data_IF_239773446467
#
_entry.id   IF_239773446467
#
_cell.length_a   1.000
_cell.length_b   1.000
_cell.length_c   1.000
_cell.angle_alpha   90.00
_cell.angle_beta   90.00
_cell.angle_gamma   90.00
#
_symmetry.space_group_name_H-M   'P 1'
#
loop_
_entity.id
_entity.type
_entity.pdbx_description
1 polymer ?
#
# COMPACT_ATOMS: atom_id res chain seq x y z
N UNK A 1 -12.68 -31.80 -11.24
CA UNK A 1 -12.40 -33.08 -12.55
C UNK A 1 -10.90 -34.15 -11.38
N UNK A 2 -11.40 -35.55 -11.08
CA UNK A 2 -9.78 -35.80 -11.00
C UNK A 2 -8.79 -35.88 -11.31
N UNK A 3 -7.75 -36.14 -10.84
CA UNK A 3 -6.36 -36.02 -10.93
C UNK A 3 -5.85 -37.00 -11.52
N UNK A 4 -5.46 -37.21 -12.53
CA UNK A 4 -5.08 -37.83 -13.67
C UNK A 4 -4.02 -39.11 -12.89
N UNK A 5 -4.20 -40.39 -12.58
CA UNK A 5 -3.19 -41.73 -12.42
C UNK A 5 -1.48 -41.66 -12.79
N UNK A 6 -1.04 -40.94 -13.98
CA UNK A 6 0.33 -40.44 -14.32
C UNK A 6 0.03 -39.23 -14.28
N UNK A 7 -0.17 -38.17 -13.46
CA UNK A 7 0.14 -36.85 -13.42
C UNK A 7 1.37 -36.05 -12.85
N UNK A 8 2.02 -35.70 -13.73
CA UNK A 8 3.80 -35.31 -13.24
C UNK A 8 3.10 -33.78 -13.02
N UNK A 9 3.21 -33.69 -11.53
CA UNK A 9 3.09 -31.93 -11.28
C UNK A 9 4.10 -30.83 -12.04
N UNK A 10 4.96 -31.05 -12.32
CA UNK A 10 6.30 -30.27 -12.52
C UNK A 10 5.84 -29.95 -14.67
N UNK A 11 5.48 -31.00 -15.13
CA UNK A 11 5.36 -30.56 -16.48
C UNK A 11 3.41 -30.28 -16.45
N UNK A 12 2.85 -30.36 -15.70
CA UNK A 12 1.30 -29.49 -16.00
C UNK A 12 1.34 -27.70 -14.89
N UNK A 13 2.67 -27.47 -14.51
CA UNK A 13 3.12 -26.13 -13.80
C UNK A 13 3.50 -25.53 -15.16
N UNK A 14 4.70 -26.51 -15.73
CA UNK A 14 5.48 -25.94 -16.90
C UNK A 14 4.60 -25.37 -18.13
N UNK A 15 3.42 -26.59 -18.69
CA UNK A 15 2.96 -26.21 -19.60
C UNK A 15 2.10 -25.41 -19.40
N UNK A 16 1.18 -24.88 -17.92
CA UNK A 16 0.09 -24.08 -17.97
C UNK A 16 0.93 -22.27 -17.93
N UNK A 17 2.30 -22.68 -17.39
CA UNK A 17 2.78 -21.32 -17.01
C UNK A 17 3.48 -20.90 -18.55
N UNK A 18 3.96 -21.88 -19.69
CA UNK A 18 4.66 -21.81 -21.09
C UNK A 18 3.32 -20.92 -21.78
N UNK A 19 1.87 -21.45 -21.35
CA UNK A 19 0.54 -21.22 -22.56
C UNK A 19 0.32 -19.32 -21.53
N UNK A 20 0.34 -19.13 -20.05
CA UNK A 20 -0.04 -17.98 -19.83
C UNK A 20 1.54 -16.65 -20.26
N UNK A 21 2.38 -17.43 -19.68
CA UNK A 21 3.04 -16.81 -19.98
C UNK A 21 3.81 -16.00 -21.77
N UNK A 22 3.64 -16.61 -22.63
CA UNK A 22 3.96 -16.60 -23.74
C UNK A 22 3.03 -16.25 -24.63
N UNK A 23 1.70 -15.94 -23.65
CA UNK A 23 0.31 -14.86 -24.44
C UNK A 23 0.62 -13.77 -23.75
N UNK A 24 1.29 -13.51 -22.88
CA UNK A 24 1.02 -12.10 -22.65
C UNK A 24 2.38 -11.56 -23.35
N UNK A 25 3.83 -12.36 -23.33
CA UNK A 25 5.17 -11.78 -23.84
C UNK A 25 4.21 -11.34 -25.69
N UNK A 26 3.51 -12.06 -26.12
CA UNK A 26 3.22 -12.22 -27.72
C UNK A 26 2.19 -10.75 -27.22
N UNK A 27 1.63 -10.21 -26.66
CA UNK A 27 0.65 -9.28 -26.29
C UNK A 27 1.59 -8.22 -26.45
N UNK A 28 2.60 -7.73 -25.55
CA UNK A 28 3.50 -7.03 -25.17
C UNK A 28 4.56 -6.61 -26.68
N UNK A 29 4.88 -7.55 -27.34
CA UNK A 29 5.14 -7.76 -28.97
C UNK A 29 4.50 -7.68 -29.86
N UNK A 30 3.52 -7.55 -29.59
CA UNK A 30 2.38 -7.37 -31.02
C UNK A 30 2.43 -6.52 -32.26
N UNK A 31 3.35 -5.38 -31.90
CA UNK A 31 3.90 -4.84 -33.17
C UNK A 31 5.13 -5.50 -33.89
N UNK A 32 5.70 -6.85 -33.26
CA UNK A 32 6.40 -7.87 -34.33
C UNK A 32 5.53 -8.80 -34.95
N UNK A 33 5.73 -8.98 -36.32
CA UNK A 33 4.45 -9.36 -36.99
C UNK A 33 5.41 -10.53 -37.83
N UNK A 34 4.72 -12.19 -37.89
CA UNK A 34 5.12 -13.00 -38.13
C UNK A 34 5.80 -14.10 -37.38
N UNK A 35 5.67 -15.38 -37.53
CA UNK A 35 6.63 -16.34 -36.70
C UNK A 35 7.76 -16.58 -36.49
N UNK A 36 8.78 -16.00 -37.54
CA UNK A 36 9.72 -16.17 -38.12
C UNK A 36 10.81 -15.05 -37.64
N UNK A 37 10.91 -14.86 -35.87
CA UNK A 37 11.95 -14.35 -35.51
C UNK A 37 13.33 -13.74 -35.55
N UNK A 38 13.68 -12.49 -36.77
CA UNK A 38 14.94 -12.49 -36.73
C UNK A 38 15.86 -12.17 -35.55
N UNK A 39 17.18 -12.69 -35.50
CA UNK A 39 17.83 -12.34 -34.12
C UNK A 39 18.77 -11.07 -34.29
N UNK A 40 18.73 -10.70 -35.14
CA UNK A 40 19.57 -9.59 -35.92
C UNK A 40 19.01 -8.11 -35.55
N UNK A 41 17.97 -8.16 -35.43
CA UNK A 41 17.29 -7.29 -35.18
C UNK A 41 16.64 -7.19 -33.71
N UNK A 42 17.22 -6.15 -32.89
CA UNK A 42 16.88 -6.29 -31.24
C UNK A 42 15.90 -6.95 -30.69
N UNK A 43 14.55 -6.06 -30.94
CA UNK A 43 13.37 -6.31 -30.53
C UNK A 43 13.07 -7.68 -31.14
N UNK A 44 12.99 -8.29 -31.67
CA UNK A 44 12.64 -9.82 -32.23
C UNK A 44 13.78 -10.80 -31.40
N UNK A 45 14.93 -10.23 -31.38
CA UNK A 45 15.65 -11.26 -30.17
C UNK A 45 15.46 -11.45 -28.54
N UNK A 46 14.62 -9.90 -28.88
CA UNK A 46 14.42 -9.59 -27.17
C UNK A 46 13.40 -10.52 -27.29
N UNK A 47 12.04 -10.48 -27.90
CA UNK A 47 10.82 -11.54 -27.73
C UNK A 47 11.66 -12.98 -27.71
N UNK A 48 12.12 -13.45 -28.47
CA UNK A 48 12.84 -14.59 -28.93
C UNK A 48 13.47 -14.93 -27.38
N UNK A 49 13.65 -13.97 -26.68
CA UNK A 49 14.90 -14.64 -25.60
C UNK A 49 13.55 -14.35 -24.06
N UNK A 50 12.21 -13.75 -24.50
CA UNK A 50 11.36 -14.07 -23.71
C UNK A 50 10.52 -14.89 -23.60
N UNK A 51 10.30 -15.71 -24.54
CA UNK A 51 9.74 -17.07 -25.16
C UNK A 51 10.01 -18.36 -24.18
N UNK A 52 9.26 -18.71 -23.16
CA UNK A 52 9.33 -20.29 -22.99
C UNK A 52 9.01 -20.88 -23.58
N UNK A 53 10.00 -21.94 -23.50
CA UNK A 53 10.19 -23.60 -24.58
C UNK A 53 9.62 -24.67 -23.92
N UNK A 54 9.08 -25.58 -24.43
CA UNK A 54 9.13 -27.10 -23.69
C UNK A 54 10.02 -27.66 -23.27
N UNK A 55 11.38 -27.38 -24.00
CA UNK A 55 12.26 -28.03 -23.58
C UNK A 55 13.59 -26.99 -22.43
N UNK A 56 13.00 -26.02 -22.01
CA UNK A 56 13.83 -25.05 -21.21
C UNK A 56 14.02 -25.87 -19.99
N UNK A 57 14.92 -26.03 -18.90
CA UNK A 57 15.24 -26.27 -18.00
C UNK A 57 14.62 -25.51 -17.16
N UNK A 58 14.09 -25.63 -15.94
CA UNK A 58 13.61 -24.54 -14.63
C UNK A 58 14.46 -23.35 -14.92
N UNK A 59 15.95 -23.40 -14.65
CA UNK A 59 16.63 -22.20 -14.75
C UNK A 59 16.34 -20.93 -15.62
N UNK A 60 16.48 -22.07 -17.11
CA UNK A 60 15.99 -21.12 -17.94
C UNK A 60 14.49 -20.64 -18.15
N UNK A 61 13.97 -21.11 -17.70
CA UNK A 61 11.92 -20.91 -17.34
C UNK A 61 12.14 -19.65 -16.57
N UNK A 62 13.19 -19.50 -15.13
CA UNK A 62 12.95 -18.56 -14.23
C UNK A 62 13.84 -17.35 -15.12
N UNK A 63 15.05 -17.41 -15.76
CA UNK A 63 15.83 -16.21 -16.27
C UNK A 63 15.37 -15.52 -17.16
N UNK A 64 14.49 -16.41 -17.74
CA UNK A 64 13.18 -15.80 -19.07
C UNK A 64 12.59 -14.74 -18.08
N UNK A 65 11.89 -15.80 -16.97
CA UNK A 65 10.58 -14.87 -16.41
C UNK A 65 11.21 -13.34 -15.68
N UNK A 66 12.26 -13.18 -15.09
CA UNK A 66 13.31 -12.70 -14.90
C UNK A 66 13.89 -11.23 -15.50
N UNK A 67 14.26 -11.54 -16.96
CA UNK A 67 14.71 -10.71 -17.75
C UNK A 67 12.78 -10.25 -18.72
N UNK A 68 12.00 -10.61 -18.73
CA UNK A 68 10.60 -10.39 -18.88
C UNK A 68 10.21 -9.02 -17.94
N UNK A 69 10.18 -9.09 -16.75
CA UNK A 69 9.49 -8.88 -15.69
C UNK A 69 10.23 -7.52 -15.08
N UNK A 70 11.38 -8.52 -14.61
CA UNK A 70 12.40 -7.65 -13.89
C UNK A 70 13.67 -6.56 -14.88
N UNK A 71 13.64 -6.90 -15.82
CA UNK A 71 14.59 -6.34 -16.83
C UNK A 71 14.14 -5.74 -17.57
N UNK A 72 13.09 -5.97 -18.18
CA UNK A 72 12.18 -5.08 -19.25
C UNK A 72 11.22 -4.40 -18.76
N UNK A 73 10.70 -4.77 -17.71
CA UNK A 73 9.50 -3.87 -17.33
C UNK A 73 9.94 -3.33 -16.11
N UNK A 74 11.16 -3.46 -15.59
CA UNK A 74 11.60 -2.64 -14.50
C UNK A 74 10.91 -3.14 -13.04
N UNK A 75 10.17 -4.42 -13.07
CA UNK A 75 9.11 -4.72 -11.70
C UNK A 75 8.15 -3.67 -11.73
N UNK A 76 7.76 -2.40 -12.93
CA UNK A 76 6.55 -2.11 -12.83
C UNK A 76 5.15 -2.46 -13.10
N UNK A 77 5.25 -3.70 -13.14
CA UNK A 77 4.03 -4.65 -13.40
C UNK A 77 3.63 -5.61 -11.89
N UNK A 78 4.75 -5.40 -11.26
CA UNK A 78 4.50 -6.22 -10.23
C UNK A 78 4.09 -5.14 -9.16
N UNK A 79 4.60 -3.70 -9.37
CA UNK A 79 3.98 -2.60 -8.62
C UNK A 79 3.13 -1.71 -9.24
N UNK A 80 2.23 -0.63 -8.24
CA UNK A 80 1.38 0.40 -8.63
C UNK A 80 2.03 1.29 -8.83
N UNK A 81 1.95 1.73 -9.94
CA UNK A 81 2.31 3.90 -10.60
C UNK A 81 2.12 4.33 -9.47
N UNK A 82 3.12 4.79 -8.43
CA UNK A 82 2.94 5.58 -7.50
C UNK A 82 3.60 6.70 -8.06
N UNK A 83 3.07 8.32 -8.23
CA UNK A 83 3.81 9.42 -8.04
C UNK A 83 4.62 10.09 -6.99
N UNK A 84 5.86 9.68 -6.48
CA UNK A 84 6.47 9.71 -5.84
C UNK A 84 6.75 11.29 -5.44
N UNK A 85 7.02 11.71 -4.23
CA UNK A 85 8.02 13.08 -4.29
C UNK A 85 8.30 12.87 -2.87
N UNK A 86 10.19 13.11 -3.41
CA UNK A 86 11.11 13.04 -2.42
C UNK A 86 10.47 13.63 -0.95
N UNK A 87 11.43 12.56 -0.12
CA UNK A 87 10.82 12.91 1.04
C UNK A 87 11.21 14.47 1.86
N UNK A 88 12.68 14.63 1.44
CA UNK A 88 13.43 15.65 0.98
C UNK A 88 12.36 16.90 0.95
N UNK A 89 12.07 16.73 0.09
CA UNK A 89 11.14 18.02 -0.79
C UNK A 89 9.57 18.22 -0.18
N UNK A 90 9.04 16.99 0.63
CA UNK A 90 8.20 16.97 1.63
C UNK A 90 8.41 17.79 2.70
N UNK A 91 9.51 17.70 3.46
CA UNK A 91 9.83 18.25 4.67
C UNK A 91 10.01 19.46 4.43
N UNK A 92 10.42 19.99 3.27
CA UNK A 92 11.12 21.53 2.85
C UNK A 92 9.97 22.31 3.31
N UNK A 93 8.51 21.84 3.20
CA UNK A 93 7.44 22.86 3.34
C UNK A 93 6.84 22.77 4.78
N UNK A 94 7.75 22.57 5.33
CA UNK A 94 6.89 21.97 6.94
C UNK A 94 7.74 21.94 8.25
N UNK A 95 8.92 22.84 7.84
CA UNK A 95 9.95 23.08 9.60
C UNK A 95 10.45 21.90 9.63
N UNK A 96 10.61 20.68 9.24
CA UNK A 96 11.41 19.54 9.57
C UNK A 96 11.22 19.40 10.62
N UNK A 97 9.84 19.24 11.32
CA UNK A 97 9.47 18.42 12.56
C UNK A 97 9.52 17.17 12.52
N UNK A 98 9.91 15.61 12.93
CA UNK A 98 9.92 14.20 13.56
C UNK A 98 8.35 14.53 12.56
N UNK A 99 7.70 13.69 11.89
CA UNK A 99 6.27 13.14 11.76
C UNK A 99 6.42 11.73 11.97
N UNK A 100 5.17 11.68 12.80
CA UNK A 100 4.86 9.85 13.08
C UNK A 100 3.65 9.57 12.02
N UNK A 101 3.90 8.59 11.11
CA UNK A 101 3.08 8.01 10.60
C UNK A 101 1.90 6.78 10.93
N UNK A 102 0.78 6.18 10.70
CA UNK A 102 0.33 5.14 11.19
C UNK A 102 -0.06 4.38 9.74
N UNK A 103 0.07 3.37 9.45
CA UNK A 103 -0.57 2.25 7.93
C UNK A 103 -1.68 1.65 8.52
N UNK A 104 -2.83 1.54 8.37
CA UNK A 104 -3.69 0.78 8.07
C UNK A 104 -4.14 0.41 7.09
N UNK A 105 -4.12 -1.39 6.56
CA UNK A 105 -4.92 -2.14 5.43
C UNK A 105 -5.79 -2.95 5.46
N UNK A 106 -6.56 -2.69 4.95
CA UNK A 106 -7.46 -3.82 5.09
C UNK A 106 -7.31 -5.24 4.64
N UNK A 107 -8.18 -5.86 5.69
CA UNK A 107 -7.76 -7.63 5.24
C UNK A 107 -7.72 -8.34 4.22
N UNK A 108 -7.08 -8.69 3.62
CA UNK A 108 -7.18 -10.03 2.51
C UNK A 108 -8.36 -10.73 2.43
N UNK A 109 -8.81 -10.90 3.39
CA UNK A 109 -10.13 -11.80 3.80
C UNK A 109 -11.53 -11.61 3.50
N UNK A 110 -11.70 -9.59 3.44
CA UNK A 110 -12.83 -9.20 3.49
C UNK A 110 -12.56 -8.31 2.17
N UNK A 111 -11.55 -8.66 1.23
CA UNK A 111 -12.02 -8.06 0.27
C UNK A 111 -12.93 -9.00 -1.04
N UNK A 112 -13.82 -7.55 -1.86
CA UNK A 112 -14.42 -8.49 -2.59
C UNK A 112 -13.63 -8.30 -3.92
N UNK A 113 -13.83 -9.44 -5.00
CA UNK A 113 -13.25 -10.04 -5.52
C UNK A 113 -12.72 -9.16 -6.89
N UNK A 114 -11.79 -9.02 -7.11
CA UNK A 114 -11.05 -8.05 -8.05
C UNK A 114 -10.77 -6.57 -7.56
N UNK A 115 -10.96 -6.56 -6.85
CA UNK A 115 -10.66 -5.21 -5.63
C UNK A 115 -9.35 -4.82 -5.19
N UNK A 116 -8.60 -3.88 -5.01
CA UNK A 116 -6.98 -4.08 -4.25
C UNK A 116 -7.47 -3.44 -2.83
N UNK A 117 -7.03 -4.06 -1.95
CA UNK A 117 -7.18 -3.42 -0.29
C UNK A 117 -6.98 -2.13 -0.22
N UNK A 118 -7.90 -1.83 0.46
CA UNK A 118 -7.80 -0.14 0.49
C UNK A 118 -7.04 0.21 1.87
N UNK A 119 -6.23 1.62 1.69
CA UNK A 119 -5.15 2.25 2.91
C UNK A 119 -6.13 2.91 3.83
N UNK A 120 -5.26 3.06 4.88
CA UNK A 120 -5.81 4.17 5.91
C UNK A 120 -4.15 4.82 6.47
N UNK A 121 -4.14 6.09 5.98
CA UNK A 121 -2.98 7.00 6.90
C UNK A 121 -3.78 7.84 7.72
N UNK A 122 -2.94 7.70 8.94
CA UNK A 122 -2.99 9.26 10.20
C UNK A 122 -1.22 9.60 10.64
N UNK A 123 -1.27 9.96 10.15
CA UNK A 123 -0.01 11.36 10.90
C UNK A 123 -0.27 11.97 11.70
N UNK A 124 0.65 12.54 12.70
CA UNK A 124 1.60 13.48 13.73
C UNK A 124 2.75 13.91 13.98
N UNK A 125 2.63 15.25 14.22
CA UNK A 125 4.20 15.78 14.44
C UNK A 125 4.37 16.07 15.88
N UNK A 126 6.09 15.82 16.04
CA UNK A 126 6.11 16.04 17.35
C UNK A 126 6.74 17.34 17.44
N UNK A 127 6.02 17.92 17.93
CA UNK A 127 6.28 19.35 17.97
C UNK A 127 7.44 19.87 18.79
N UNK A 128 7.54 19.46 19.95
CA UNK A 128 8.47 19.34 21.20
C UNK A 128 10.17 19.24 20.69
N UNK A 129 9.98 18.49 19.54
CA UNK A 129 11.23 17.70 18.97
C UNK A 129 11.74 18.57 17.36
N UNK A 130 12.57 17.93 17.14
CA UNK A 130 13.52 18.24 16.11
C UNK A 130 14.49 17.38 15.50
N UNK A 131 14.89 17.38 14.28
CA UNK A 131 15.57 16.42 13.54
C UNK A 131 16.94 16.12 14.37
N UNK A 132 17.76 17.17 15.44
CA UNK A 132 18.81 17.56 15.99
C UNK A 132 18.36 16.68 17.54
N UNK A 133 17.06 16.85 18.24
CA UNK A 133 16.86 16.57 19.66
C UNK A 133 16.00 15.13 19.59
N UNK A 134 15.67 14.52 18.45
CA UNK A 134 15.32 13.46 19.08
C UNK A 134 16.00 12.40 18.78
N UNK A 135 15.91 11.41 20.00
CA UNK A 135 16.53 10.27 20.39
C UNK A 135 16.21 8.94 20.13
N UNK A 136 17.16 7.86 20.04
CA UNK A 136 16.45 6.63 19.97
C UNK A 136 15.78 6.04 20.61
N UNK A 137 16.02 6.17 22.25
CA UNK A 137 14.89 6.36 23.46
C UNK A 137 13.80 6.55 23.46
N UNK A 138 13.75 7.62 23.01
CA UNK A 138 12.09 8.55 22.57
C UNK A 138 11.19 7.86 21.76
N UNK A 139 12.09 7.42 20.46
CA UNK A 139 11.49 6.35 19.48
C UNK A 139 10.57 5.12 20.14
N UNK A 140 11.78 4.92 20.82
CA UNK A 140 11.39 3.50 21.12
C UNK A 140 10.04 3.49 22.44
N UNK A 141 10.10 4.62 23.25
CA UNK A 141 9.11 5.26 24.21
C UNK A 141 7.89 5.19 23.25
N UNK A 142 8.33 5.78 22.79
CA UNK A 142 6.70 6.13 21.69
C UNK A 142 6.33 4.61 20.58
N UNK A 143 7.15 4.19 20.22
CA UNK A 143 6.94 2.41 19.25
C UNK A 143 6.03 1.46 20.44
N UNK A 144 6.39 1.47 22.12
CA UNK A 144 6.10 0.90 23.19
C UNK A 144 4.66 1.09 23.19
N UNK A 145 4.36 2.43 23.46
CA UNK A 145 2.89 3.05 23.71
C UNK A 145 2.22 2.77 22.27
N UNK A 146 2.84 3.23 21.29
CA UNK A 146 2.15 2.63 19.82
C UNK A 146 1.50 1.05 19.95
N UNK A 147 2.41 0.24 20.26
CA UNK A 147 2.19 -1.05 20.74
C UNK A 147 0.94 -1.55 21.44
N UNK A 148 1.19 -0.99 22.74
CA UNK A 148 -0.12 -0.97 23.89
C UNK A 148 -1.46 0.08 23.14
N UNK A 149 -1.35 0.72 22.75
CA UNK A 149 -2.60 1.11 22.15
C UNK A 149 -3.63 0.87 20.61
N UNK A 150 -2.29 0.17 20.00
CA UNK A 150 -2.49 -0.20 18.79
C UNK A 150 -2.62 -1.86 18.30
N UNK A 151 -1.46 -2.07 18.69
CA UNK A 151 -1.16 -3.67 18.70
C UNK A 151 -2.27 -4.65 19.40
N UNK A 152 -3.40 -4.55 20.66
CA UNK A 152 -4.05 -5.10 20.96
C UNK A 152 -5.13 -6.37 20.06
N UNK A 153 -5.31 -7.08 20.26
CA UNK A 153 -6.57 -7.94 19.21
C UNK A 153 -5.85 -8.09 17.74
N UNK A 154 -4.57 -8.44 17.93
CA UNK A 154 -4.11 -8.35 16.27
C UNK A 154 -4.27 -7.39 15.57
N UNK A 155 -4.24 -6.10 16.72
CA UNK A 155 -4.37 -4.88 15.78
C UNK A 155 -5.27 -4.17 15.26
N UNK A 156 -5.08 -2.90 15.81
CA UNK A 156 -6.51 -2.13 15.89
C UNK A 156 -7.35 -1.94 14.63
N UNK A 157 -8.45 -1.96 14.37
CA UNK A 157 -9.41 -1.84 13.41
C UNK A 157 -10.30 -0.41 13.22
N UNK A 158 -9.88 0.31 12.19
CA UNK A 158 -10.23 1.97 11.97
C UNK A 158 -11.78 1.65 10.65
N UNK A 159 -12.47 1.81 11.30
CA UNK A 159 -13.95 1.19 10.63
C UNK A 159 -13.82 2.50 9.77
N UNK A 160 -13.39 2.70 8.71
CA UNK A 160 -13.56 3.63 7.63
C UNK A 160 -15.22 3.83 7.36
N UNK A 161 -15.45 4.92 6.68
CA UNK A 161 -16.51 5.96 6.39
C UNK A 161 -16.73 6.72 5.66
N UNK A 162 -17.77 7.16 4.58
CA UNK A 162 -17.55 7.96 4.06
C UNK A 162 -18.07 9.64 4.74
N UNK A 163 -18.28 9.71 5.79
CA UNK A 163 -18.49 10.99 6.28
C UNK A 163 -16.44 11.32 6.75
N UNK A 164 -16.36 12.67 6.43
CA UNK A 164 -15.14 12.95 6.73
C UNK A 164 -15.15 13.98 7.93
N UNK A 165 -14.20 13.57 9.38
CA UNK A 165 -14.35 14.45 10.37
C UNK A 165 -12.92 14.72 10.50
N UNK A 166 -12.08 16.34 10.70
CA UNK A 166 -11.31 16.88 10.81
C UNK A 166 -10.64 17.29 11.85
N UNK A 167 -9.62 16.75 12.80
CA UNK A 167 -9.09 17.31 14.16
C UNK A 167 -7.65 17.89 14.03
N UNK A 168 -8.30 19.44 13.89
CA UNK A 168 -6.56 20.50 13.71
C UNK A 168 -6.52 20.87 14.92
N UNK A 169 -5.29 20.47 15.33
CA UNK A 169 -4.65 21.08 16.98
C UNK A 169 -3.14 21.39 16.41
N UNK A 170 -2.70 22.49 15.53
CA UNK A 170 -1.28 22.43 14.90
C UNK A 170 -0.49 23.53 16.19
N UNK A 171 -0.39 23.30 17.08
CA UNK A 171 0.31 23.81 18.35
C UNK A 171 0.89 22.65 19.05
N UNK A 172 -0.23 21.50 18.95
CA UNK A 172 0.39 20.08 19.30
C UNK A 172 0.83 19.25 18.09
N UNK A 173 0.46 19.65 16.86
CA UNK A 173 0.76 18.57 15.14
C UNK A 173 0.33 17.74 15.24
N UNK A 174 -1.19 18.38 15.84
CA UNK A 174 -2.24 17.41 14.56
C UNK A 174 -3.02 18.29 13.83
N UNK A 175 -3.09 17.10 12.74
CA UNK A 175 -3.13 17.68 11.53
C UNK A 175 -4.21 16.43 11.07
N UNK A 176 -5.17 15.99 11.79
CA UNK A 176 -6.07 14.62 11.44
C UNK A 176 -7.21 14.44 10.34
N UNK A 177 -7.17 13.71 9.23
CA UNK A 177 -8.40 13.80 8.60
C UNK A 177 -9.02 12.27 8.49
N UNK A 178 -10.14 11.64 9.14
CA UNK A 178 -10.27 10.85 9.18
C UNK A 178 -11.64 10.82 8.54
N UNK A 179 -11.76 9.77 7.64
CA UNK A 179 -12.94 9.00 6.98
C UNK A 179 -13.74 8.29 8.12
N UNK A 180 -14.46 8.23 8.37
CA UNK A 180 -15.30 7.20 10.01
C UNK A 180 -16.87 6.68 9.21
N UNK A 181 -17.11 6.03 9.97
CA UNK A 181 -18.65 5.63 9.53
C UNK A 181 -19.87 7.02 10.66
N UNK A 182 -18.77 7.06 11.57
CA UNK A 182 -19.51 7.84 12.73
C UNK A 182 -18.65 8.68 13.27
N UNK A 183 -18.84 9.71 14.21
CA UNK A 183 -18.39 10.73 15.08
C UNK A 183 -18.02 9.91 16.17
N UNK A 184 -18.58 8.63 16.93
CA UNK A 184 -18.28 8.01 17.92
C UNK A 184 -16.47 7.62 17.39
N UNK A 185 -16.73 6.51 16.36
CA UNK A 185 -15.48 6.24 15.42
C UNK A 185 -14.49 6.99 15.89
N UNK A 186 -14.74 8.50 15.36
CA UNK A 186 -14.02 9.56 15.08
C UNK A 186 -13.33 9.95 16.29
N UNK A 187 -14.14 9.84 17.30
CA UNK A 187 -13.53 10.30 18.70
C UNK A 187 -12.58 9.11 18.87
N UNK A 188 -13.04 8.08 19.01
CA UNK A 188 -12.46 7.16 19.60
C UNK A 188 -10.57 6.95 19.03
N UNK A 189 -10.87 7.36 17.58
CA UNK A 189 -9.69 7.23 17.14
C UNK A 189 -8.63 8.27 17.41
N UNK A 190 -9.40 9.69 17.67
CA UNK A 190 -8.56 10.74 18.08
C UNK A 190 -8.13 10.84 19.10
N UNK A 191 -8.77 10.09 20.37
CA UNK A 191 -8.18 9.79 21.72
C UNK A 191 -6.73 9.11 21.53
N UNK A 192 -7.27 7.89 20.83
CA UNK A 192 -5.87 7.17 20.81
C UNK A 192 -4.53 7.68 20.14
N UNK A 193 -5.10 8.73 19.02
CA UNK A 193 -3.71 8.79 18.31
C UNK A 193 -3.10 10.01 19.67
N UNK A 194 -4.09 10.77 20.37
CA UNK A 194 -3.67 12.19 21.11
C UNK A 194 -2.72 11.53 22.43
N UNK A 195 -3.14 10.12 23.03
CA UNK A 195 -2.66 9.63 23.97
C UNK A 195 -1.53 9.09 23.66
N UNK A 196 -1.06 8.67 22.55
CA UNK A 196 0.34 8.78 22.41
C UNK A 196 1.15 9.18 22.60
N UNK A 197 1.25 10.68 22.89
CA UNK A 197 1.91 11.99 23.42
C UNK A 197 1.28 12.35 25.02
N UNK A 198 0.37 11.17 25.70
CA UNK A 198 -0.54 11.68 26.29
C UNK A 198 -1.17 13.04 26.41
N UNK A 199 -1.61 13.48 24.98
CA UNK A 199 -2.35 14.91 25.07
C UNK A 199 -4.15 14.34 25.22
N UNK A 200 -4.60 15.28 25.83
CA UNK A 200 -6.07 15.23 25.67
C UNK A 200 -6.53 15.60 24.61
N UNK A 201 -7.80 15.36 23.89
CA UNK A 201 -8.34 16.31 22.59
C UNK A 201 -9.17 17.35 23.15
N UNK A 202 -9.16 18.22 22.54
CA UNK A 202 -10.05 19.46 22.68
C UNK A 202 -10.77 19.38 21.56
N UNK A 203 -12.24 19.06 21.45
CA UNK A 203 -13.31 18.78 20.67
C UNK A 203 -13.95 20.17 20.44
N UNK A 204 -13.47 21.25 20.32
CA UNK A 204 -13.59 22.51 19.58
C UNK A 204 -12.77 22.45 18.25
N UNK A 205 -11.56 21.59 18.15
CA UNK A 205 -10.65 21.67 16.97
C UNK A 205 -11.53 20.23 16.47
N UNK A 206 -12.59 19.37 16.74
CA UNK A 206 -13.05 19.22 15.49
C UNK A 206 -14.19 19.67 14.81
N UNK A 207 -14.26 19.33 13.11
CA UNK A 207 -14.96 19.63 12.40
C UNK A 207 -15.32 18.58 11.57
N UNK A 208 -16.40 18.45 10.90
CA UNK A 208 -17.14 17.12 10.24
C UNK A 208 -17.26 17.95 9.05
N UNK A 209 -17.37 17.30 7.84
CA UNK A 209 -17.93 17.42 6.36
C UNK A 209 -18.40 15.88 6.02
N UNK A 210 -19.64 16.41 6.07
CA UNK A 210 -21.05 15.04 5.89
C UNK A 210 -21.68 16.13 4.54
N UNK A 211 -21.67 14.49 3.70
CA UNK A 211 -22.74 15.00 2.20
C UNK A 211 -23.78 14.70 3.01
N UNK A 212 -25.18 15.61 2.35
CA UNK A 212 -26.43 15.73 2.50
C UNK A 212 -26.81 14.52 1.85
N UNK A 213 -26.49 14.02 0.68
CA UNK A 213 -27.07 12.46 0.30
C UNK A 213 -25.66 12.02 -0.46
N UNK A 214 -25.34 10.97 0.98
CA UNK A 214 -24.36 9.91 0.72
C UNK A 214 -23.97 9.17 -0.45
N UNK A 215 -25.63 8.67 -0.82
CA UNK A 215 -25.24 7.80 -1.23
C UNK A 215 -25.63 8.27 -2.88
N UNK A 216 -25.74 9.41 -3.04
CA UNK A 216 -25.58 10.26 -4.48
C UNK A 216 -24.15 10.69 -4.95
N UNK A 217 -23.68 11.46 -3.76
CA UNK A 217 -22.27 11.71 -3.44
C UNK A 217 -21.06 10.43 -3.88
N UNK A 218 -21.48 9.40 -2.86
CA UNK A 218 -20.26 8.40 -2.99
C UNK A 218 -20.83 7.08 -3.36
N UNK A 219 -21.45 6.71 -4.41
CA UNK A 219 -22.16 5.58 -4.92
C UNK A 219 -21.17 4.15 -4.41
N UNK A 220 -22.05 3.29 -4.12
CA UNK A 220 -21.30 2.13 -4.25
C UNK A 220 -21.05 1.30 -5.26
N UNK A 221 -21.93 1.52 -6.52
CA UNK A 221 -21.13 1.15 -7.58
C UNK A 221 -21.47 2.64 -8.70
N UNK A 222 -20.31 3.29 -8.65
CA UNK A 222 -20.09 4.42 -9.49
C UNK A 222 -20.40 4.56 -11.10
N UNK A 223 -20.49 3.08 -11.65
CA UNK A 223 -20.44 3.06 -13.31
C UNK A 223 -19.50 2.92 -13.75
N UNK A 224 -19.37 2.87 -14.95
CA UNK A 224 -18.82 2.93 -15.73
C UNK A 224 -18.27 4.36 -16.83
N UNK A 225 -17.06 4.30 -16.94
CA UNK A 225 -16.64 5.79 -17.58
C UNK A 225 -15.80 5.31 -18.98
N UNK A 226 -16.12 6.14 -20.48
CA UNK A 226 -14.95 5.69 -21.56
C UNK A 226 -13.60 6.15 -20.96
N UNK A 227 -12.51 5.60 -21.28
CA UNK A 227 -10.93 6.11 -21.64
C UNK A 227 -10.53 5.30 -22.66
N UNK A 228 -10.21 6.82 -23.88
CA UNK A 228 -9.62 6.36 -25.15
C UNK A 228 -10.25 5.14 -25.44
N UNK A 229 -11.81 5.21 -25.79
CA UNK A 229 -12.65 4.80 -26.75
C UNK A 229 -13.11 3.41 -25.90
N UNK A 230 -12.86 2.91 -24.63
CA UNK A 230 -12.86 1.70 -23.89
C UNK A 230 -13.38 2.05 -22.67
N UNK A 231 -14.40 0.97 -22.10
CA UNK A 231 -15.53 2.03 -21.09
C UNK A 231 -15.12 0.89 -19.87
N UNK A 232 -14.50 1.36 -18.71
CA UNK A 232 -13.69 1.10 -17.72
C UNK A 232 -14.64 1.84 -16.51
N UNK A 233 -14.49 0.83 -15.50
CA UNK A 233 -15.10 1.02 -14.16
C UNK A 233 -14.70 2.19 -13.54
N UNK A 234 -16.04 2.99 -12.84
CA UNK A 234 -15.37 4.28 -11.79
C UNK A 234 -14.42 3.90 -10.98
N UNK A 235 -13.43 4.38 -10.29
CA UNK A 235 -12.78 4.25 -9.22
C UNK A 235 -14.07 4.57 -8.10
N UNK A 236 -14.03 3.85 -6.82
CA UNK A 236 -14.77 3.70 -5.58
C UNK A 236 -14.67 4.71 -4.98
N UNK A 237 -15.30 5.55 -4.25
CA UNK A 237 -14.63 6.66 -4.04
C UNK A 237 -14.78 6.66 -2.61
N UNK A 238 -14.10 7.22 -1.22
CA UNK A 238 -14.57 6.87 0.31
C UNK A 238 -15.53 5.52 0.43
N UNK A 239 -14.69 4.42 0.45
CA UNK A 239 -15.15 2.75 0.49
C UNK A 239 -15.71 2.77 1.70
N UNK A 240 -16.50 1.77 1.99
CA UNK A 240 -16.94 2.04 3.61
C UNK A 240 -16.01 0.32 3.81
N UNK A 241 -14.91 0.49 4.44
CA UNK A 241 -13.85 -0.79 4.68
C UNK A 241 -13.49 -0.43 6.18
N UNK A 242 -13.28 -1.94 6.41
CA UNK A 242 -12.93 -1.84 7.84
C UNK A 242 -10.72 -1.96 7.57
N UNK A 243 -10.04 -1.06 7.70
CA UNK A 243 -8.70 -1.03 7.61
C UNK A 243 -8.46 -1.36 9.37
N UNK A 244 -6.97 -2.59 9.47
CA UNK A 244 -6.65 -3.02 10.55
C UNK A 244 -5.38 -1.98 10.21
N UNK A 245 -4.57 -1.74 11.53
CA UNK A 245 -3.49 -0.70 11.97
C UNK A 245 -2.19 -2.26 11.74
N UNK A 246 -0.91 -1.70 10.54
CA UNK A 246 -0.05 -2.23 10.25
C UNK A 246 1.31 -2.65 10.42
N UNK A 247 1.16 -0.78 10.74
CA UNK A 247 2.81 -0.67 10.96
C UNK A 247 2.95 1.04 11.37
N UNK A 248 4.08 1.35 11.66
CA UNK A 248 4.31 3.10 12.47
C UNK A 248 5.44 3.49 12.09
N UNK A 249 5.77 4.17 11.41
CA UNK A 249 6.67 4.83 10.89
C UNK A 249 7.51 6.28 11.35
N UNK A 250 8.38 6.50 11.98
CA UNK A 250 9.06 8.13 12.22
C UNK A 250 10.00 8.82 10.77
N UNK A 251 9.39 9.57 10.15
CA UNK A 251 10.03 9.92 9.36
C UNK A 251 11.06 11.85 9.77
N UNK A 252 12.08 11.55 10.05
CA UNK A 252 12.84 12.72 10.27
C UNK A 252 14.04 13.12 9.28
N UNK A 253 13.93 14.37 8.90
CA UNK A 253 14.97 15.09 8.38
C UNK A 253 16.37 14.76 8.46
N UNK A 254 16.81 14.49 7.44
CA UNK A 254 17.92 13.88 7.18
C UNK A 254 18.26 12.91 7.08
N UNK A 255 17.37 12.04 6.92
CA UNK A 255 17.17 10.40 7.11
C UNK A 255 16.64 10.03 6.00
N UNK A 256 17.10 9.51 5.02
CA UNK A 256 16.50 8.78 3.96
C UNK A 256 15.44 7.62 4.16
N UNK A 257 15.51 7.09 5.05
CA UNK A 257 14.61 5.73 5.14
C UNK A 257 13.88 6.27 6.32
N UNK A 258 12.58 6.09 6.16
CA UNK A 258 11.91 6.22 7.57
C UNK A 258 12.30 4.88 9.02
N UNK A 259 12.12 5.10 9.70
CA UNK A 259 12.86 4.66 10.66
C UNK A 259 11.51 3.96 11.78
N UNK A 260 11.41 2.72 11.19
CA UNK A 260 10.33 1.74 11.74
C UNK A 260 9.78 1.90 13.10
N UNK A 261 8.69 2.10 13.71
CA UNK A 261 8.23 2.05 15.43
C UNK A 261 8.43 1.06 16.01
N UNK A 262 6.47 0.13 14.79
CA UNK A 262 6.36 -0.90 15.67
C UNK A 262 5.51 -1.52 14.38
N UNK A 263 5.45 -2.46 13.76
CA UNK A 263 5.64 -3.87 12.90
C UNK A 263 4.84 -4.90 13.43
N UNK A 264 3.92 -4.99 12.90
CA UNK A 264 2.94 -6.37 13.05
C UNK A 264 2.68 -7.24 11.50
N UNK A 265 3.63 -6.81 9.99
CA UNK A 265 2.96 -6.83 9.43
C UNK A 265 4.83 -7.42 8.57
N UNK A 266 5.81 -7.76 9.35
CA UNK A 266 6.89 -8.25 8.86
C UNK A 266 7.31 -7.00 6.89
N UNK A 267 6.54 -5.82 7.43
CA UNK A 267 7.44 -5.23 6.58
C UNK A 267 8.50 -4.61 6.85
N UNK A 268 9.31 -3.76 7.79
CA UNK A 268 10.67 -3.64 8.15
C UNK A 268 11.25 -4.59 9.03
N UNK A 269 12.33 -4.79 8.40
CA UNK A 269 13.48 -6.15 9.37
C UNK A 269 13.69 -5.35 10.61
N UNK A 270 13.97 -3.96 10.97
CA UNK A 270 14.62 -2.92 11.71
C UNK A 270 13.55 -2.33 12.28
N UNK A 271 12.20 -2.50 12.83
CA UNK A 271 11.52 -2.29 13.64
C UNK A 271 12.03 -1.92 14.95
N UNK A 272 11.54 -0.66 15.57
CA UNK A 272 12.29 -0.47 16.93
C UNK A 272 11.45 -1.55 18.36
N UNK A 273 10.76 -2.23 17.86
CA UNK A 273 9.31 -3.26 18.20
C UNK A 273 8.56 -3.77 17.79
N UNK A 274 8.95 -4.99 17.69
CA UNK A 274 7.89 -6.10 16.86
C UNK A 274 6.82 -6.70 17.92
N UNK A 275 5.92 -7.06 16.40
CA UNK A 275 4.69 -7.71 17.73
C UNK A 275 5.14 -9.32 18.51
N UNK A 276 6.57 -9.94 18.35
CA UNK A 276 6.69 -11.34 18.59
C UNK A 276 8.35 -11.20 19.65
N UNK A 277 9.23 -10.30 19.75
CA UNK A 277 9.98 -9.72 20.54
C UNK A 277 9.40 -8.97 22.07
#
# INVERSE_FOLDING_TARGET
MAIPTDFNEFEHLQSTILRVHNQIVREEFSDITGNDLDLAVPRSSLRWACLLKDNDTCDMMIQRFLLFYFTLRRAQDLQQPFYGIPLDDLHASRKFKPQITFYFKEDLNDLEDNTRPTWGEISFRLMNESSTTITKPELLALANKIKTVFGPANGYIWKKGRKLYSYTEKDKGYQLQLLCRDDSTAKQLINKVLDIQNHTPDWKFLKSNIADDENGSFPYNPGNHTILGKSYKKPRRRPMVDVRFQYATATIWGINKPIALYDRSFTFLDALVDEFN
#
